data_IF_017928327678
#
_entry.id   IF_017928327678
#
_cell.length_a   1.000
_cell.length_b   1.000
_cell.length_c   1.000
_cell.angle_alpha   90.00
_cell.angle_beta   90.00
_cell.angle_gamma   90.00
#
_symmetry.space_group_name_H-M   'P 1'
#
loop_
_entity.id
_entity.type
_entity.pdbx_description
1 polymer ?
#
# COMPACT_ATOMS: atom_id res chain seq x y z
N UNK A 1 -2.93 0.84 -11.61
CA UNK A 1 -4.00 1.25 -10.03
C UNK A 1 -4.44 3.69 -9.78
N UNK A 2 -5.19 3.41 -9.55
CA UNK A 2 -5.17 5.17 -8.96
C UNK A 2 -5.28 4.73 -7.38
N UNK A 3 -4.49 6.21 -6.92
CA UNK A 3 -4.23 6.12 -5.47
C UNK A 3 -5.60 7.34 -5.20
N UNK A 4 -6.58 7.00 -4.16
CA UNK A 4 -7.50 7.85 -3.76
C UNK A 4 -7.46 8.25 -2.43
N UNK A 5 -7.28 9.13 -2.55
CA UNK A 5 -6.96 9.73 -0.64
C UNK A 5 -8.04 10.53 -0.76
N UNK A 6 -8.93 9.62 -0.22
CA UNK A 6 -10.53 10.95 0.22
C UNK A 6 -10.66 11.35 1.88
N UNK A 7 -10.09 12.16 2.18
CA UNK A 7 -10.37 12.82 3.26
C UNK A 7 -11.69 13.54 3.54
N UNK A 8 -12.85 12.59 4.14
CA UNK A 8 -14.18 13.54 4.88
C UNK A 8 -13.80 13.74 5.82
N UNK A 9 -13.89 15.20 6.13
CA UNK A 9 -14.30 15.95 6.84
C UNK A 9 -15.34 15.68 7.84
N UNK A 10 -15.12 15.43 9.43
CA UNK A 10 -15.71 15.86 10.00
C UNK A 10 -15.32 16.94 10.62
N UNK A 11 -15.96 18.01 10.54
CA UNK A 11 -15.43 19.23 11.17
C UNK A 11 -14.68 19.38 12.68
N UNK A 12 -13.85 19.11 12.69
CA UNK A 12 -13.03 19.20 13.99
C UNK A 12 -12.37 20.68 14.06
N UNK A 13 -13.07 21.68 15.18
CA UNK A 13 -12.84 22.76 15.60
C UNK A 13 -11.04 23.24 16.05
N UNK A 14 -10.21 22.02 15.73
CA UNK A 14 -8.96 22.65 15.99
C UNK A 14 -7.89 22.74 14.30
N UNK A 15 -7.34 24.63 14.21
CA UNK A 15 -6.65 25.16 13.20
C UNK A 15 -5.15 24.12 12.90
N UNK A 16 -5.62 23.39 12.65
CA UNK A 16 -4.56 22.42 11.67
C UNK A 16 -5.04 22.72 10.02
N UNK A 17 -4.03 22.91 9.39
CA UNK A 17 -3.90 22.89 8.17
C UNK A 17 -4.73 21.70 7.58
N UNK A 18 -5.81 21.95 6.73
CA UNK A 18 -6.50 20.83 6.27
C UNK A 18 -6.31 20.00 4.89
N UNK A 19 -5.56 19.24 5.05
CA UNK A 19 -4.65 18.76 3.92
C UNK A 19 -5.54 17.62 3.33
N UNK A 20 -5.90 17.85 1.87
CA UNK A 20 -6.27 17.03 1.10
C UNK A 20 -5.42 16.67 0.42
N UNK A 21 -4.61 15.39 0.18
CA UNK A 21 -3.98 14.83 -0.38
C UNK A 21 -4.08 14.57 -1.80
N UNK A 22 -5.86 14.03 -2.21
CA UNK A 22 -6.17 14.07 -3.31
C UNK A 22 -5.89 12.71 -4.38
N UNK A 23 -6.11 12.93 -5.30
CA UNK A 23 -5.49 11.68 -6.05
C UNK A 23 -4.08 11.63 -6.81
N UNK A 24 -3.53 10.39 -6.81
CA UNK A 24 -2.12 10.12 -7.61
C UNK A 24 -2.30 8.68 -8.45
N UNK A 25 -0.98 8.52 -8.87
CA UNK A 25 -0.35 7.53 -9.45
C UNK A 25 0.25 6.63 -8.39
N UNK A 26 0.39 5.24 -9.20
CA UNK A 26 1.24 4.12 -9.00
C UNK A 26 1.75 3.76 -9.89
N UNK A 27 3.26 3.12 -9.85
CA UNK A 27 3.92 2.03 -11.06
C UNK A 27 4.40 3.05 -12.06
N UNK A 28 4.45 2.48 -12.84
CA UNK A 28 5.77 2.77 -14.19
C UNK A 28 4.94 3.98 -14.78
N UNK A 29 5.30 4.95 -14.92
CA UNK A 29 4.84 6.12 -15.50
C UNK A 29 5.70 6.58 -16.89
N UNK A 30 4.96 6.08 -18.30
CA UNK A 30 5.41 6.54 -19.26
C UNK A 30 5.42 8.22 -19.53
N UNK A 31 6.24 8.49 -20.56
CA UNK A 31 6.56 10.17 -20.59
C UNK A 31 6.95 11.09 -20.12
N UNK A 32 7.42 10.78 -18.96
CA UNK A 32 8.02 11.88 -17.75
C UNK A 32 9.60 11.07 -18.50
N UNK A 33 10.30 12.21 -18.61
CA UNK A 33 11.78 11.68 -18.88
C UNK A 33 13.30 12.03 -17.33
N UNK A 34 13.97 11.56 -17.85
CA UNK A 34 15.12 11.68 -16.10
C UNK A 34 15.26 13.04 -15.72
N UNK A 35 15.23 13.78 -16.60
CA UNK A 35 14.99 15.52 -16.08
C UNK A 35 13.19 15.78 -15.42
N UNK A 36 12.71 14.89 -15.25
CA UNK A 36 11.35 15.23 -14.59
C UNK A 36 10.56 16.01 -15.56
N UNK A 37 10.79 16.01 -16.68
CA UNK A 37 10.10 16.89 -17.87
C UNK A 37 8.48 15.42 -18.36
N UNK A 38 7.81 15.87 -17.81
CA UNK A 38 6.11 15.07 -17.97
C UNK A 38 5.78 15.72 -19.77
N UNK A 39 5.55 15.06 -20.64
CA UNK A 39 5.05 15.80 -22.02
C UNK A 39 3.53 14.67 -22.49
N UNK A 40 3.05 15.49 -23.43
CA UNK A 40 2.22 14.71 -24.05
C UNK A 40 0.92 14.28 -23.47
N UNK A 41 0.11 13.31 -23.45
CA UNK A 41 -0.84 12.70 -22.62
C UNK A 41 -0.69 12.48 -20.70
N UNK A 42 0.60 11.98 -20.70
CA UNK A 42 1.27 12.47 -19.22
C UNK A 42 0.81 13.59 -18.62
N UNK A 43 1.25 14.46 -19.33
CA UNK A 43 1.40 15.92 -18.84
C UNK A 43 -0.23 16.57 -18.53
N UNK A 44 -1.27 15.91 -19.57
CA UNK A 44 -2.39 15.77 -19.68
C UNK A 44 -2.85 15.30 -18.38
N UNK A 45 -2.61 14.09 -17.84
CA UNK A 45 -3.24 13.52 -16.96
C UNK A 45 -2.50 14.25 -15.59
N UNK A 46 -1.08 14.51 -15.56
CA UNK A 46 -0.69 14.91 -14.55
C UNK A 46 -1.79 16.34 -14.04
N UNK A 47 -1.77 17.14 -15.17
CA UNK A 47 -2.65 18.72 -15.45
C UNK A 47 -3.89 18.45 -14.60
N UNK A 48 -4.87 17.28 -15.22
CA UNK A 48 -6.14 16.74 -14.26
C UNK A 48 -5.88 16.56 -12.83
N UNK A 49 -5.07 15.63 -12.79
CA UNK A 49 -5.34 15.16 -10.95
C UNK A 49 -4.77 15.84 -10.00
N UNK A 50 -3.82 17.01 -10.45
CA UNK A 50 -3.71 17.62 -9.25
C UNK A 50 -4.25 18.91 -8.89
N UNK A 51 -5.40 18.79 -9.29
CA UNK A 51 -6.53 19.83 -8.97
C UNK A 51 -7.37 19.02 -7.82
N UNK A 52 -7.18 17.89 -7.63
CA UNK A 52 -7.91 17.20 -6.61
C UNK A 52 -6.82 17.08 -5.43
N UNK A 53 -6.01 17.91 -5.59
CA UNK A 53 -4.74 17.91 -3.61
C UNK A 53 -4.98 19.28 -3.81
N UNK A 54 -5.08 19.60 -2.40
CA UNK A 54 -4.80 20.62 -1.73
C UNK A 54 -3.45 21.61 -1.84
N UNK A 55 -2.81 20.50 -1.70
CA UNK A 55 -1.02 20.72 -2.62
C UNK A 55 -0.65 20.97 -3.91
N UNK A 56 -1.89 21.11 -5.21
CA UNK A 56 -1.69 21.00 -6.46
C UNK A 56 -0.60 19.98 -7.30
N UNK A 57 -0.44 19.27 -6.33
CA UNK A 57 0.53 17.95 -7.07
C UNK A 57 -0.32 16.56 -6.98
N UNK A 58 0.10 15.87 -7.53
CA UNK A 58 0.08 14.34 -7.70
C UNK A 58 0.86 13.64 -6.68
N UNK A 59 -0.18 12.74 -5.94
CA UNK A 59 0.59 11.24 -5.08
C UNK A 59 1.31 10.70 -5.84
N UNK A 60 2.51 9.81 -5.47
CA UNK A 60 2.90 9.06 -6.14
C UNK A 60 3.60 7.22 -5.34
N UNK A 61 2.80 6.48 -5.39
CA UNK A 61 3.76 5.37 -4.72
C UNK A 61 4.20 4.25 -5.53
N UNK A 62 5.27 3.40 -5.02
CA UNK A 62 5.50 2.49 -5.45
C UNK A 62 6.06 1.45 -4.88
N UNK A 63 5.18 1.36 -3.34
CA UNK A 63 5.95 0.17 -2.32
C UNK A 63 7.44 0.32 -2.09
N UNK A 64 8.25 1.27 -2.12
CA UNK A 64 9.87 2.02 -1.36
C UNK A 64 9.10 2.81 -0.97
N UNK A 65 10.64 3.52 -0.22
CA UNK A 65 10.98 4.82 0.38
C UNK A 65 11.05 5.52 -0.41
N UNK A 66 11.57 5.63 -1.66
CA UNK A 66 11.66 6.33 -3.17
C UNK A 66 11.64 5.81 -4.51
N UNK A 67 11.42 6.49 -5.21
CA UNK A 67 11.61 5.95 -6.76
C UNK A 67 12.93 5.53 -6.69
N UNK A 68 12.53 4.23 -8.20
CA UNK A 68 13.88 3.58 -8.32
C UNK A 68 13.90 3.07 -9.98
N UNK A 69 14.84 2.41 -10.16
CA UNK A 69 14.64 1.74 -11.32
C UNK A 69 14.12 0.21 -10.89
N UNK A 70 13.18 -0.53 -11.32
CA UNK A 70 12.58 -1.97 -10.96
C UNK A 70 12.38 -2.36 -12.28
N UNK A 71 13.13 -3.33 -12.30
CA UNK A 71 12.92 -4.47 -13.67
C UNK A 71 13.74 -3.61 -15.08
N UNK A 72 14.75 -2.57 -14.78
CA UNK A 72 15.01 -1.95 -15.92
C UNK A 72 14.15 -1.39 -16.10
N UNK A 73 13.21 -0.41 -15.49
CA UNK A 73 12.11 0.56 -16.05
C UNK A 73 12.69 1.62 -14.68
N UNK A 74 12.77 2.95 -15.41
CA UNK A 74 13.43 3.77 -14.02
C UNK A 74 11.92 4.46 -14.32
N UNK A 75 11.33 4.81 -12.44
CA UNK A 75 10.58 5.84 -12.14
C UNK A 75 10.59 7.00 -12.16
N UNK A 76 10.87 7.95 -12.92
CA UNK A 76 11.08 9.18 -13.48
C UNK A 76 9.58 10.08 -12.54
N UNK A 77 9.98 11.08 -12.22
CA UNK A 77 8.67 11.99 -11.59
C UNK A 77 9.13 13.31 -11.63
N UNK A 78 7.99 14.45 -12.07
CA UNK A 78 8.22 15.50 -12.33
C UNK A 78 8.15 16.38 -10.85
N UNK A 79 8.73 17.64 -10.98
CA UNK A 79 8.27 18.53 -9.32
C UNK A 79 6.44 18.48 -9.18
N UNK A 80 6.14 18.29 -9.96
CA UNK A 80 4.19 18.20 -9.76
C UNK A 80 3.82 16.77 -8.72
N UNK A 81 4.92 16.17 -8.54
CA UNK A 81 4.63 14.86 -7.52
C UNK A 81 4.93 15.15 -6.10
N UNK A 82 4.44 14.59 -5.65
CA UNK A 82 4.15 14.02 -3.97
C UNK A 82 4.68 12.64 -3.86
N UNK A 83 6.32 12.34 -3.65
CA UNK A 83 6.10 11.02 -3.24
C UNK A 83 5.84 10.11 -2.13
N UNK A 84 5.14 9.58 -1.73
CA UNK A 84 4.50 8.62 -0.44
C UNK A 84 5.54 7.71 -0.04
N UNK A 85 6.22 7.88 0.89
CA UNK A 85 7.04 6.77 0.97
C UNK A 85 6.33 5.71 1.93
N UNK A 86 6.73 4.41 1.30
CA UNK A 86 6.44 2.98 2.28
C UNK A 86 7.11 2.29 2.84
N UNK A 87 6.97 2.02 4.23
CA UNK A 87 7.30 0.99 5.30
C UNK A 87 7.29 -0.45 4.72
N UNK A 88 7.18 -1.16 3.78
CA UNK A 88 6.16 -1.93 2.94
C UNK A 88 6.08 -3.70 4.42
N UNK A 89 7.85 -3.83 5.03
CA UNK A 89 7.36 -4.50 5.88
C UNK A 89 8.16 -3.45 7.57
N UNK A 90 8.27 -4.31 8.24
CA UNK A 90 8.88 -3.66 9.73
C UNK A 90 10.70 -4.13 9.84
N UNK A 91 11.50 -4.08 9.35
CA UNK A 91 13.07 -4.07 9.13
C UNK A 91 13.42 -3.05 9.84
N UNK A 92 14.33 -3.05 11.27
CA UNK A 92 14.34 -1.33 11.64
C UNK A 92 15.87 -1.14 11.11
N UNK A 93 16.39 -1.38 10.34
CA UNK A 93 17.63 -1.42 9.47
C UNK A 93 17.30 -0.64 8.29
N UNK A 94 16.36 -0.61 7.44
CA UNK A 94 16.36 0.03 6.07
C UNK A 94 16.27 1.72 6.24
N UNK A 95 14.83 1.60 7.24
CA UNK A 95 14.21 3.36 7.29
C UNK A 95 15.14 4.29 7.77
N UNK A 96 16.48 3.82 8.22
CA UNK A 96 16.67 5.44 8.51
C UNK A 96 17.89 5.63 7.67
N UNK A 97 18.32 4.76 6.86
CA UNK A 97 19.26 5.11 5.52
C UNK A 97 18.15 5.20 4.50
N UNK A 98 17.17 4.95 4.18
CA UNK A 98 16.49 4.90 2.58
C UNK A 98 15.56 6.15 2.60
N UNK A 99 15.07 6.40 3.80
CA UNK A 99 13.77 7.33 4.08
C UNK A 99 14.61 8.55 3.86
N UNK A 100 13.85 9.35 3.10
CA UNK A 100 14.43 10.50 2.53
C UNK A 100 13.28 12.22 3.40
N UNK A 101 14.06 12.79 3.87
CA UNK A 101 13.35 13.80 4.74
C UNK A 101 12.30 14.58 4.12
N UNK A 102 11.50 14.65 5.44
CA UNK A 102 10.09 15.07 5.00
C UNK A 102 9.83 16.17 3.95
N UNK A 103 9.47 16.31 2.99
CA UNK A 103 9.00 17.69 2.15
C UNK A 103 10.41 18.04 1.50
N UNK A 104 11.72 17.34 1.60
CA UNK A 104 12.48 17.38 0.85
C UNK A 104 11.92 17.49 -0.69
N UNK A 105 12.72 18.47 -1.30
CA UNK A 105 12.56 18.70 -2.83
C UNK A 105 13.10 18.28 -3.81
N UNK A 106 13.49 17.64 -4.56
CA UNK A 106 15.43 17.50 -5.83
C UNK A 106 15.79 16.50 -4.83
N UNK A 107 15.18 15.15 -3.79
CA UNK A 107 15.84 14.18 -3.11
C UNK A 107 16.26 13.10 -3.94
N UNK A 108 17.42 12.54 -3.64
CA UNK A 108 17.94 11.38 -4.23
C UNK A 108 16.72 10.19 -4.90
N UNK A 109 17.05 8.90 -5.40
CA UNK A 109 15.66 8.52 -5.24
C UNK A 109 16.76 7.17 -4.88
N UNK A 110 16.32 5.83 -5.04
CA UNK A 110 16.93 4.76 -4.54
C UNK A 110 17.92 3.93 -5.49
N UNK A 111 18.58 4.67 -6.44
CA UNK A 111 19.49 4.10 -7.30
C UNK A 111 20.88 5.74 -7.11
N UNK A 112 20.34 6.71 -6.22
CA UNK A 112 21.15 7.66 -5.96
C UNK A 112 21.00 8.61 -7.26
N UNK A 113 20.12 8.82 -8.30
CA UNK A 113 19.70 10.35 -9.25
C UNK A 113 19.03 10.80 -8.50
N UNK A 114 19.05 11.99 -8.41
CA UNK A 114 18.06 13.19 -8.17
C UNK A 114 16.84 12.97 -9.05
N UNK A 115 15.68 13.05 -7.95
CA UNK A 115 14.12 13.19 -8.28
C UNK A 115 13.31 14.47 -7.64
N UNK A 116 13.22 15.53 -9.44
CA UNK A 116 12.96 16.57 -9.36
C UNK A 116 11.09 17.00 -7.81
N UNK A 117 10.65 15.64 -7.82
CA UNK A 117 9.74 15.57 -6.89
C UNK A 117 9.50 15.71 -5.26
N UNK A 118 8.87 15.80 -4.16
CA UNK A 118 8.88 16.41 -3.38
C UNK A 118 8.24 15.13 -2.26
N UNK A 119 9.06 15.02 -1.11
CA UNK A 119 8.68 13.85 0.04
C UNK A 119 7.71 14.49 0.69
N UNK A 120 6.28 13.43 0.69
CA UNK A 120 5.52 13.24 1.30
C UNK A 120 6.36 13.64 3.16
N UNK A 121 4.86 14.14 3.80
CA UNK A 121 4.89 14.38 4.77
C UNK A 121 4.42 13.56 6.21
N UNK A 122 3.64 12.36 5.54
CA UNK A 122 3.18 11.18 6.05
C UNK A 122 4.37 10.07 5.27
N UNK A 123 4.54 9.37 6.45
CA UNK A 123 5.21 7.85 5.85
C UNK A 123 3.71 6.79 6.20
N UNK A 124 4.11 5.57 4.76
CA UNK A 124 3.18 4.80 4.77
C UNK A 124 3.53 3.51 5.47
N UNK A 125 2.59 3.36 6.29
CA UNK A 125 2.85 1.70 7.49
C UNK A 125 2.95 0.55 6.34
N UNK A 126 3.09 -0.76 7.05
CA UNK A 126 3.10 -2.15 6.43
C UNK A 126 2.48 -2.19 5.52
N UNK A 127 2.88 -2.72 4.49
CA UNK A 127 1.50 -3.09 3.11
C UNK A 127 1.00 -4.48 2.93
N UNK A 128 -0.28 -5.03 3.31
CA UNK A 128 -1.36 -5.67 3.51
C UNK A 128 -0.54 -7.02 4.59
N UNK A 129 -0.50 -6.62 5.97
CA UNK A 129 -0.01 -7.25 6.78
C UNK A 129 -1.23 -8.25 6.86
N UNK A 130 -2.48 -8.01 6.67
CA UNK A 130 -3.41 -8.60 6.93
C UNK A 130 -4.41 -9.56 5.93
N UNK A 131 -3.51 -9.97 5.21
CA UNK A 131 -3.23 -11.22 4.30
C UNK A 131 -2.44 -12.19 4.04
N UNK A 132 -2.50 -13.07 3.87
CA UNK A 132 -1.63 -13.79 3.42
C UNK A 132 -0.60 -14.03 2.27
N UNK A 133 0.92 -13.99 3.13
CA UNK A 133 1.90 -14.02 1.89
C UNK A 133 1.85 -15.20 0.98
N UNK A 134 2.78 -14.44 -0.32
CA UNK A 134 3.16 -15.25 -1.57
C UNK A 134 4.07 -14.34 -2.17
N UNK A 135 4.36 -15.31 -3.33
CA UNK A 135 4.98 -14.71 -4.14
C UNK A 135 4.67 -13.83 -5.83
N UNK A 136 4.66 -12.64 -6.10
CA UNK A 136 4.58 -12.69 -7.35
C UNK A 136 4.51 -13.38 -8.72
N UNK A 137 3.99 -13.20 -9.28
CA UNK A 137 4.01 -14.33 -9.99
C UNK A 137 4.05 -15.97 -10.29
N UNK A 138 4.84 -16.72 -11.09
CA UNK A 138 4.29 -17.82 -11.51
C UNK A 138 4.18 -18.37 -10.32
N UNK A 139 4.72 -18.58 -8.99
CA UNK A 139 4.00 -19.01 -7.73
C UNK A 139 3.11 -18.10 -7.08
N UNK A 140 2.48 -17.28 -7.18
CA UNK A 140 1.36 -16.22 -6.80
C UNK A 140 0.29 -17.30 -6.35
N UNK A 141 -0.11 -16.96 -5.24
CA UNK A 141 -1.09 -17.83 -4.50
C UNK A 141 -0.39 -19.50 -3.54
N UNK A 142 0.63 -19.77 -4.59
CA UNK A 142 1.37 -21.20 -4.11
C UNK A 142 2.43 -21.58 -3.31
N UNK A 143 3.31 -20.27 -3.28
CA UNK A 143 4.00 -20.02 -1.89
C UNK A 143 3.31 -19.72 -0.98
N UNK A 144 3.36 -20.33 0.53
CA UNK A 144 3.09 -19.99 1.66
C UNK A 144 3.85 -19.56 2.74
N UNK A 145 5.12 -19.46 2.45
CA UNK A 145 6.81 -19.16 3.64
C UNK A 145 7.70 -19.76 2.88
N UNK A 146 8.63 -18.69 3.18
CA UNK A 146 10.34 -18.88 2.72
C UNK A 146 10.76 -19.99 3.11
N UNK A 147 11.84 -20.34 2.15
CA UNK A 147 12.53 -21.77 2.63
C UNK A 147 13.91 -21.83 3.94
N UNK A 148 13.68 -22.25 4.55
CA UNK A 148 14.38 -22.66 5.66
C UNK A 148 15.76 -22.57 5.28
N UNK A 149 16.86 -22.45 6.61
CA UNK A 149 18.55 -22.80 6.42
C UNK A 149 18.69 -24.18 5.35
N UNK A 150 17.86 -24.77 5.94
CA UNK A 150 17.83 -26.60 5.41
C UNK A 150 17.42 -27.18 4.57
N UNK A 151 16.60 -25.82 3.64
CA UNK A 151 15.80 -26.29 2.40
C UNK A 151 16.48 -25.36 1.51
N UNK A 152 17.38 -24.31 1.70
CA UNK A 152 18.17 -23.29 0.93
C UNK A 152 18.95 -23.55 -0.49
N UNK A 153 19.51 -25.26 -0.41
CA UNK A 153 19.64 -25.80 -1.69
C UNK A 153 19.05 -26.18 -2.90
N UNK A 154 17.85 -26.54 -2.33
CA UNK A 154 16.65 -27.18 -3.23
C UNK A 154 15.45 -25.78 -3.39
N UNK A 155 15.82 -24.72 -3.04
CA UNK A 155 14.77 -23.83 -2.60
C UNK A 155 13.87 -23.57 -3.92
N UNK A 156 12.82 -23.71 -4.49
CA UNK A 156 12.31 -23.20 -5.90
C UNK A 156 12.09 -21.68 -5.68
N UNK A 157 12.39 -20.84 -6.83
CA UNK A 157 12.29 -19.44 -6.89
C UNK A 157 11.39 -19.24 -8.07
N UNK A 158 10.54 -18.15 -7.01
CA UNK A 158 9.27 -17.73 -7.77
C UNK A 158 10.14 -16.82 -9.19
N UNK A 159 9.07 -16.14 -9.99
CA UNK A 159 9.66 -15.77 -11.25
C UNK A 159 8.63 -15.03 -11.85
N UNK A 160 8.34 -13.32 -11.82
CA UNK A 160 7.85 -12.61 -12.22
C UNK A 160 7.17 -13.41 -13.64
N UNK A 161 7.58 -13.63 -14.22
CA UNK A 161 7.80 -13.94 -15.74
C UNK A 161 7.48 -15.82 -15.74
N UNK A 162 7.17 -16.63 -16.39
CA UNK A 162 7.36 -17.43 -16.80
C UNK A 162 6.01 -18.99 -16.33
N UNK A 163 5.98 -19.82 -16.84
CA UNK A 163 5.29 -20.93 -16.69
C UNK A 163 4.99 -21.95 -15.66
N UNK A 164 4.47 -21.70 -14.51
CA UNK A 164 4.06 -22.48 -13.59
C UNK A 164 5.05 -22.80 -12.65
N UNK A 165 6.03 -22.08 -11.97
CA UNK A 165 6.46 -22.45 -10.72
C UNK A 165 5.68 -23.76 -9.42
N UNK A 166 6.65 -24.24 -8.87
CA UNK A 166 6.08 -25.11 -8.08
C UNK A 166 6.52 -25.17 -7.10
N UNK A 167 6.28 -24.67 -5.62
CA UNK A 167 6.63 -24.52 -4.04
C UNK A 167 7.22 -25.71 -4.10
N UNK A 168 8.07 -25.96 -2.60
CA UNK A 168 8.57 -27.31 -2.23
C UNK A 168 6.86 -28.03 -1.49
N UNK A 169 6.57 -28.64 -1.50
CA UNK A 169 5.60 -29.72 -1.23
C UNK A 169 5.15 -29.27 0.43
N UNK A 170 5.57 -28.49 1.12
CA UNK A 170 4.92 -27.63 2.41
C UNK A 170 4.56 -26.20 2.11
N UNK A 171 5.12 -25.97 0.42
CA UNK A 171 4.64 -24.62 0.23
C UNK A 171 5.53 -23.70 0.37
N UNK A 172 6.88 -24.03 0.69
CA UNK A 172 7.85 -23.35 0.86
C UNK A 172 8.79 -22.82 -0.81
N UNK A 173 9.24 -21.77 -0.55
CA UNK A 173 9.86 -20.89 -1.63
C UNK A 173 10.54 -19.88 -1.73
N UNK A 174 11.56 -19.66 -2.87
CA UNK A 174 12.14 -18.13 -3.34
C UNK A 174 11.40 -17.19 -3.11
N UNK A 175 10.54 -16.00 -2.89
CA UNK A 175 10.24 -14.79 -3.40
C UNK A 175 11.60 -13.82 -3.58
N UNK A 176 12.69 -13.74 -3.28
CA UNK A 176 13.55 -12.85 -3.69
C UNK A 176 14.62 -12.46 -4.44
N UNK A 177 14.53 -13.74 -5.13
CA UNK A 177 15.72 -13.78 -6.39
C UNK A 177 15.15 -12.95 -7.45
N UNK A 178 13.79 -13.71 -7.91
CA UNK A 178 13.27 -12.81 -9.34
C UNK A 178 12.25 -12.53 -9.59
N UNK A 179 11.42 -12.39 -8.51
CA UNK A 179 10.23 -12.45 -8.13
C UNK A 179 10.07 -11.38 -6.68
N UNK A 180 8.71 -10.96 -6.30
CA UNK A 180 8.36 -10.08 -5.29
C UNK A 180 7.71 -10.78 -4.19
N UNK A 181 7.66 -10.39 -2.72
CA UNK A 181 6.81 -10.94 -1.84
C UNK A 181 5.89 -10.47 -2.28
N UNK A 182 4.46 -10.77 -1.96
CA UNK A 182 3.22 -9.85 -1.46
C UNK A 182 2.95 -9.54 -0.29
N UNK A 183 2.45 -8.06 -0.02
CA UNK A 183 1.99 -7.94 1.40
C UNK A 183 3.27 -7.29 1.99
N UNK A 184 3.29 -8.00 3.42
CA UNK A 184 4.45 -7.67 3.90
C UNK A 184 5.35 -8.74 3.96
N UNK A 185 4.97 -9.13 3.21
CA UNK A 185 6.20 -10.69 2.44
C UNK A 185 6.46 -11.49 3.84
N UNK A 186 7.30 -12.59 3.41
CA UNK A 186 7.57 -13.82 4.48
C UNK A 186 8.82 -13.26 5.48
N UNK A 187 8.33 -12.25 6.15
CA UNK A 187 9.20 -11.52 6.85
C UNK A 187 9.44 -12.19 8.28
N UNK A 188 10.24 -12.94 8.81
CA UNK A 188 10.66 -13.60 10.32
C UNK A 188 10.78 -12.10 11.43
N UNK A 189 9.87 -11.89 12.40
CA UNK A 189 10.49 -11.10 13.10
C UNK A 189 10.43 -11.96 14.75
N UNK A 190 11.79 -11.27 14.74
CA UNK A 190 11.89 -11.93 16.46
C UNK A 190 10.97 -11.77 17.52
N UNK A 191 10.49 -12.96 18.06
CA UNK A 191 9.13 -12.59 19.22
C UNK A 191 8.19 -12.92 18.61
N UNK A 192 7.58 -13.23 17.25
CA UNK A 192 6.44 -14.29 15.97
C UNK A 192 6.87 -15.50 15.99
N UNK A 193 6.48 -16.37 16.91
CA UNK A 193 6.34 -17.19 16.43
C UNK A 193 5.80 -17.92 14.96
N UNK A 194 4.99 -17.59 14.10
CA UNK A 194 4.05 -17.17 12.66
C UNK A 194 4.78 -16.18 11.72
N UNK A 195 4.94 -17.19 10.85
CA UNK A 195 5.41 -16.73 9.47
C UNK A 195 4.42 -15.57 9.38
N UNK A 196 5.22 -14.32 8.74
CA UNK A 196 4.43 -13.19 8.63
C UNK A 196 3.46 -13.24 6.95
N UNK A 197 3.36 -12.92 6.31
CA UNK A 197 2.10 -11.30 7.35
C UNK A 197 1.70 -11.96 8.15
N UNK A 198 0.79 -11.10 9.66
CA UNK A 198 -0.06 -11.64 10.49
C UNK A 198 -1.05 -11.53 10.37
N UNK A 199 -2.51 -11.78 9.57
CA UNK A 199 -3.29 -11.66 9.65
C UNK A 199 -3.72 -11.70 10.79
N UNK A 200 -4.21 -12.73 11.47
CA UNK A 200 -4.81 -12.82 12.80
C UNK A 200 -3.79 -12.60 13.88
N UNK A 201 -2.93 -11.60 13.76
CA UNK A 201 -1.72 -10.75 14.66
C UNK A 201 -2.69 -10.73 16.49
N UNK A 202 -4.18 -10.32 16.13
CA UNK A 202 -4.79 -9.94 16.89
C UNK A 202 -6.24 -10.91 17.75
N UNK A 203 -6.20 -12.03 16.88
CA UNK A 203 -7.12 -13.13 17.19
C UNK A 203 -6.41 -14.35 18.11
N UNK A 204 -4.96 -14.93 17.79
CA UNK A 204 -4.19 -15.61 17.88
C UNK A 204 -3.19 -15.23 19.32
N UNK A 205 -3.88 -14.32 19.95
CA UNK A 205 -2.48 -13.39 20.40
C UNK A 205 -1.47 -13.92 21.15
N UNK A 206 0.19 -13.96 20.23
CA UNK A 206 0.73 -14.01 21.15
C UNK A 206 1.44 -12.80 22.01
N UNK A 207 1.31 -12.46 22.83
CA UNK A 207 1.37 -10.49 23.65
C UNK A 207 3.04 -10.63 23.28
N UNK A 208 3.73 -11.16 23.35
CA UNK A 208 5.44 -11.22 22.60
C UNK A 208 5.21 -10.80 20.95
N UNK A 209 4.53 -11.79 20.28
CA UNK A 209 4.48 -11.34 19.05
C UNK A 209 4.04 -9.66 18.70
N UNK A 210 2.72 -9.73 19.22
CA UNK A 210 2.31 -8.10 19.17
C UNK A 210 3.18 -6.93 19.41
N UNK A 211 3.88 -7.35 21.13
CA UNK A 211 4.83 -6.53 21.59
C UNK A 211 6.27 -6.21 20.82
N UNK A 212 6.34 -7.33 19.57
CA UNK A 212 7.71 -7.43 19.30
C UNK A 212 7.34 -6.11 18.04
N UNK A 213 6.24 -6.75 17.73
CA UNK A 213 5.32 -5.66 16.38
C UNK A 213 5.67 -4.37 16.14
N UNK A 214 4.92 -4.16 17.41
CA UNK A 214 4.69 -3.06 18.48
C UNK A 214 6.04 -1.87 18.44
N UNK A 215 7.36 -2.43 18.67
CA UNK A 215 8.35 -2.09 19.25
C UNK A 215 9.10 -2.06 17.96
N UNK A 216 9.04 -2.65 16.93
CA UNK A 216 9.63 -2.42 15.50
C UNK A 216 8.86 -1.49 14.73
N UNK A 217 7.37 -1.15 15.39
CA UNK A 217 6.91 -0.02 14.32
C UNK A 217 7.31 1.19 14.98
N UNK A 218 7.25 1.27 16.56
CA UNK A 218 7.79 2.77 17.37
C UNK A 218 9.39 2.67 16.94
N UNK A 219 9.99 1.77 16.50
CA UNK A 219 11.02 2.62 16.18
C UNK A 219 11.56 3.36 14.79
N UNK A 220 10.74 2.29 13.97
CA UNK A 220 10.42 3.15 12.19
C UNK A 220 9.91 4.53 12.30
N UNK A 221 8.97 4.56 13.53
CA UNK A 221 8.34 6.19 13.60
C UNK A 221 9.57 7.15 14.18
N UNK A 222 10.11 6.59 14.84
CA UNK A 222 10.60 7.63 15.65
C UNK A 222 12.34 8.18 14.33
N UNK A 223 12.51 7.27 13.57
CA UNK A 223 13.26 7.42 12.45
C UNK A 223 12.25 8.80 11.52
N UNK A 224 10.92 8.16 11.27
CA UNK A 224 10.24 9.21 10.60
C UNK A 224 10.22 10.63 11.23
N UNK A 225 9.84 10.29 12.42
CA UNK A 225 9.93 12.21 13.31
C UNK A 225 11.13 12.58 13.50
N UNK A 226 11.97 12.13 13.13
CA UNK A 226 13.55 12.62 13.31
C UNK A 226 14.07 12.86 11.88
N UNK A 227 13.38 12.53 10.81
CA UNK A 227 13.59 13.22 9.16
C UNK A 227 12.14 13.81 8.94
N UNK A 228 11.48 14.51 9.77
CA UNK A 228 10.43 15.23 10.20
C UNK A 228 8.97 14.97 9.44
N UNK A 229 8.89 13.78 9.53
CA UNK A 229 7.71 12.98 9.32
C UNK A 229 6.50 13.54 10.41
N UNK A 230 5.71 14.41 9.71
CA UNK A 230 4.37 14.51 11.13
C UNK A 230 3.22 13.40 11.21
N UNK A 231 3.13 12.95 10.07
CA UNK A 231 1.94 12.07 10.15
C UNK A 231 2.36 10.35 9.91
N UNK A 232 1.86 9.78 10.29
CA UNK A 232 1.54 8.59 9.87
C UNK A 232 0.70 7.52 9.44
N UNK A 233 0.52 6.55 8.62
CA UNK A 233 -1.11 6.00 8.27
C UNK A 233 -0.63 4.72 9.08
N UNK A 234 -1.82 3.84 9.40
CA UNK A 234 -2.11 2.90 9.61
C UNK A 234 -1.55 1.37 8.62
N UNK A 235 -0.91 0.07 8.44
CA UNK A 235 -0.93 -0.29 8.15
C UNK A 235 -2.05 -0.63 6.67
N UNK A 236 -1.35 -0.45 5.44
CA UNK A 236 -2.09 -0.86 4.49
C UNK A 236 -3.13 -1.37 4.56
N UNK A 237 -4.09 -2.03 5.21
CA UNK A 237 -4.57 -3.40 5.36
C UNK A 237 -5.42 -3.38 3.83
N UNK A 238 -5.37 -4.86 3.75
CA UNK A 238 -6.48 -5.02 1.97
C UNK A 238 -7.54 -5.76 2.18
N UNK A 239 -7.81 -6.48 2.93
CA UNK A 239 -8.75 -7.38 4.30
C UNK A 239 -9.87 -6.81 5.01
N UNK A 240 -9.02 -6.42 6.00
CA UNK A 240 -9.76 -6.28 7.36
C UNK A 240 -9.45 -4.80 7.82
N UNK A 241 -10.52 -3.60 7.89
CA UNK A 241 -10.04 -2.39 8.64
C UNK A 241 -9.95 -2.52 10.03
N UNK A 242 -10.73 -3.57 10.29
CA UNK A 242 -10.78 -4.06 12.06
C UNK A 242 -9.44 -4.05 12.65
N UNK A 243 -8.48 -4.71 11.44
CA UNK A 243 -6.70 -4.80 11.88
C UNK A 243 -6.13 -3.39 12.24
N UNK A 244 -6.50 -2.00 11.05
CA UNK A 244 -5.87 -1.11 11.51
C UNK A 244 -6.83 -0.42 12.74
N UNK A 245 -7.85 -0.74 13.21
CA UNK A 245 -8.53 0.37 14.45
C UNK A 245 -7.22 -0.41 15.10
N UNK A 246 -7.05 -2.15 15.46
CA UNK A 246 -6.43 -2.45 17.13
C UNK A 246 -4.93 -2.12 16.95
N UNK A 247 -4.37 -1.93 15.52
CA UNK A 247 -3.25 -1.16 15.33
C UNK A 247 -2.92 0.71 16.08
N UNK A 248 -4.18 1.62 15.68
CA UNK A 248 -4.45 2.39 16.75
C UNK A 248 -4.73 2.21 18.04
N UNK A 249 -5.28 1.77 18.37
CA UNK A 249 -5.68 0.85 19.84
C UNK A 249 -4.31 0.84 20.46
N UNK A 250 -3.66 0.30 19.77
CA UNK A 250 -2.07 -0.57 20.46
C UNK A 250 -0.89 0.43 20.38
N UNK A 251 -1.02 1.13 19.29
CA UNK A 251 -0.14 1.98 18.61
C UNK A 251 -0.32 3.44 19.37
N UNK A 252 -1.38 3.63 19.80
CA UNK A 252 -1.50 5.49 20.77
C UNK A 252 -2.15 4.82 22.15
N UNK A 253 -1.73 3.56 22.13
CA UNK A 253 -2.49 3.18 23.97
C UNK A 253 -3.88 4.08 24.27
N UNK A 254 -4.33 3.38 23.50
CA UNK A 254 -6.22 3.47 23.57
C UNK A 254 -6.72 3.29 24.24
N UNK A 255 -7.58 3.11 25.33
CA UNK A 255 -8.77 2.33 26.03
C UNK A 255 -9.95 3.10 26.14
N UNK A 256 -11.40 2.91 25.77
CA UNK A 256 -12.22 3.28 25.44
C UNK A 256 -12.65 4.91 24.92
N UNK A 257 -12.00 4.95 23.95
CA UNK A 257 -11.70 5.99 22.98
C UNK A 257 -10.85 7.31 23.57
N UNK A 258 -9.97 6.96 24.89
CA UNK A 258 -8.95 7.39 25.26
C UNK A 258 -7.86 6.80 25.38
N UNK A 259 -7.01 7.82 24.44
CA UNK A 259 -5.50 7.89 24.01
C UNK A 259 -4.03 7.96 24.79
N UNK A 260 -3.40 7.25 25.26
CA UNK A 260 -1.92 7.85 26.12
C UNK A 260 -1.41 9.30 25.20
N UNK A 261 -1.68 9.09 23.88
CA UNK A 261 -0.87 9.71 22.76
C UNK A 261 -1.43 9.90 21.17
N UNK A 262 -1.18 10.76 20.58
CA UNK A 262 -2.22 11.01 19.65
C UNK A 262 -1.26 11.71 18.33
N UNK A 263 0.04 11.92 18.59
CA UNK A 263 1.06 11.93 17.46
C UNK A 263 2.11 10.66 17.05
N UNK A 264 2.59 11.63 15.57
CA UNK A 264 3.23 10.53 15.30
C UNK A 264 5.04 9.91 16.13
N UNK A 265 5.22 11.20 16.63
CA UNK A 265 6.48 10.87 17.95
C UNK A 265 6.10 9.84 18.76
N UNK A 266 5.17 9.48 19.47
CA UNK A 266 4.72 8.17 19.84
C UNK A 266 4.25 7.13 19.04
N UNK A 267 4.07 6.85 17.55
CA UNK A 267 4.23 6.12 16.75
C UNK A 267 2.47 6.09 16.38
N UNK A 268 1.99 7.18 16.99
CA UNK A 268 -0.01 6.71 16.69
C UNK A 268 -0.07 7.39 15.56
N UNK A 269 -0.95 6.68 14.33
CA UNK A 269 -0.92 6.94 12.87
C UNK A 269 -2.44 7.97 13.06
N UNK A 270 -2.17 9.13 11.93
CA UNK A 270 -2.89 9.74 11.84
C UNK A 270 -3.92 9.52 10.70
N UNK A 271 -3.92 8.17 9.74
CA UNK A 271 -4.62 7.85 8.79
C UNK A 271 -4.52 6.99 8.42
N UNK A 272 -5.74 6.04 8.21
CA UNK A 272 -6.05 4.49 7.84
C UNK A 272 -5.66 4.43 6.87
N UNK A 273 -4.91 3.80 6.14
CA UNK A 273 -4.23 2.99 5.21
C UNK A 273 -4.67 1.85 4.81
N UNK A 274 -5.54 1.69 3.49
CA UNK A 274 -6.10 0.05 3.23
C UNK A 274 -6.01 0.32 1.45
N UNK A 275 -6.00 -0.61 1.08
CA UNK A 275 -5.98 -0.95 -0.54
C UNK A 275 -7.27 -1.09 -0.51
N UNK A 276 -8.03 -1.02 -2.10
CA UNK A 276 -9.62 -1.34 -2.53
C UNK A 276 -9.29 -1.93 -4.03
N UNK A 277 -9.97 -3.52 -4.09
CA UNK A 277 -9.82 -3.59 -5.25
C UNK A 277 -11.12 -4.13 -5.98
N UNK A 278 -11.82 -4.27 -7.09
CA UNK A 278 -12.79 -4.79 -7.16
C UNK A 278 -12.56 -6.47 -7.72
N UNK A 279 -12.86 -7.11 -8.25
CA UNK A 279 -12.54 -8.69 -8.89
C UNK A 279 -13.61 -8.64 -10.13
N UNK A 280 -12.46 -9.06 -10.83
CA UNK A 280 -12.99 -9.50 -12.70
C UNK A 280 -14.09 -8.71 -13.33
N UNK A 281 -13.76 -7.46 -13.19
CA UNK A 281 -14.07 -6.53 -14.27
C UNK A 281 -15.23 -6.47 -13.94
N UNK A 282 -15.99 -7.04 -12.62
CA UNK A 282 -17.69 -6.82 -12.26
C UNK A 282 -18.14 -6.02 -10.94
N UNK A 283 -17.71 -5.09 -10.96
CA UNK A 283 -17.73 -3.88 -9.20
C UNK A 283 -19.04 -4.06 -8.83
N UNK A 284 -20.39 -4.08 -10.01
CA UNK A 284 -21.50 -4.10 -9.42
C UNK A 284 -21.67 -5.49 -8.18
N UNK A 285 -21.27 -6.35 -8.49
CA UNK A 285 -21.26 -7.88 -7.74
C UNK A 285 -21.26 -7.67 -6.42
N UNK A 286 -21.01 -6.64 -6.00
CA UNK A 286 -20.94 -6.29 -4.08
C UNK A 286 -19.85 -5.51 -4.05
N UNK A 287 -18.54 -4.93 -5.34
CA UNK A 287 -17.16 -4.19 -4.74
C UNK A 287 -17.60 -2.80 -4.47
N UNK A 288 -18.46 -2.44 -5.21
CA UNK A 288 -18.47 -0.99 -4.21
C UNK A 288 -19.54 -0.69 -2.78
N UNK A 289 -20.34 -1.95 -2.73
CA UNK A 289 -20.76 -2.00 -1.44
C UNK A 289 -19.72 -2.56 -0.35
N UNK A 290 -19.06 -3.25 -0.52
CA UNK A 290 -17.33 -3.52 -0.07
C UNK A 290 -16.75 -2.17 0.18
N UNK A 291 -16.62 -1.07 -1.11
CA UNK A 291 -15.45 0.33 -0.19
C UNK A 291 -16.72 0.76 0.66
N UNK A 292 -17.83 1.04 0.04
CA UNK A 292 -18.86 2.04 1.21
C UNK A 292 -18.64 1.29 2.62
N UNK A 293 -18.75 0.27 3.11
CA UNK A 293 -18.50 -0.71 4.35
C UNK A 293 -17.28 -0.21 4.43
N UNK A 294 -16.15 -0.44 4.25
CA UNK A 294 -15.41 0.04 4.42
C UNK A 294 -14.87 1.73 4.81
N UNK A 295 -15.40 2.42 3.94
CA UNK A 295 -15.51 3.76 4.18
C UNK A 295 -16.21 4.38 5.34
N UNK A 296 -17.52 3.57 5.77
CA UNK A 296 -18.09 3.88 6.75
C UNK A 296 -17.63 2.98 8.32
N UNK A 297 -16.55 2.22 7.93
CA UNK A 297 -15.65 1.67 9.23
C UNK A 297 -14.75 2.87 9.48
N UNK A 298 -13.97 3.39 8.23
CA UNK A 298 -13.00 4.67 9.08
C UNK A 298 -14.19 5.28 9.43
N UNK A 299 -15.20 5.96 8.83
CA UNK A 299 -15.92 7.13 9.69
C UNK A 299 -16.47 6.39 10.81
N UNK A 300 -16.28 5.58 11.13
CA UNK A 300 -16.28 4.72 12.74
C UNK A 300 -15.48 5.37 13.67
N UNK A 301 -13.81 4.96 12.63
CA UNK A 301 -12.98 5.10 13.56
C UNK A 301 -12.60 6.08 14.15
N UNK A 302 -12.74 7.29 12.68
CA UNK A 302 -12.89 8.76 13.26
C UNK A 302 -13.29 9.01 14.09
N UNK A 303 -14.79 9.04 14.53
CA UNK A 303 -16.00 9.19 15.30
C UNK A 303 -15.33 8.84 17.02
N UNK A 304 -14.71 7.47 16.92
CA UNK A 304 -14.22 6.71 18.24
C UNK A 304 -12.34 7.31 18.99
N UNK A 305 -12.09 8.22 17.41
CA UNK A 305 -10.50 8.82 18.10
C UNK A 305 -10.40 9.78 17.23
N UNK A 306 -11.25 10.94 17.49
CA UNK A 306 -10.88 12.21 16.87
C UNK A 306 -9.67 13.14 16.01
N UNK A 307 -8.81 12.16 16.61
CA UNK A 307 -7.12 12.82 15.93
C UNK A 307 -7.07 11.90 14.89
N UNK A 308 -7.66 11.12 14.66
CA UNK A 308 -7.43 10.28 13.05
C UNK A 308 -8.20 11.02 12.12
N UNK A 309 -7.43 11.79 11.11
CA UNK A 309 -7.76 12.72 10.12
C UNK A 309 -8.34 12.18 8.65
N UNK A 310 -8.53 10.80 8.34
CA UNK A 310 -9.24 10.26 7.62
C UNK A 310 -8.38 8.81 7.09
N UNK A 311 -8.89 8.85 5.35
CA UNK A 311 -8.13 7.40 5.02
C UNK A 311 -7.10 8.07 3.99
N UNK A 312 -6.37 6.90 4.21
CA UNK A 312 -5.70 7.07 2.29
C UNK A 312 -5.68 5.62 1.82
N UNK A 313 -6.58 5.60 0.71
CA UNK A 313 -6.69 4.47 -0.36
C UNK A 313 -5.74 4.41 -1.37
N UNK A 314 -4.48 3.93 -1.02
CA UNK A 314 -3.48 3.60 -1.84
C UNK A 314 -2.99 2.96 -2.79
N UNK A 315 -4.09 1.80 -2.80
CA UNK A 315 -4.81 0.81 -4.14
C UNK A 315 -5.59 1.08 -4.51
N UNK A 316 -6.49 1.44 -5.49
CA UNK A 316 -7.60 1.36 -6.17
C UNK A 316 -7.55 0.74 -7.73
N UNK A 317 -8.18 -0.77 -7.19
CA UNK A 317 -7.97 -0.99 -8.48
C UNK A 317 -9.28 -2.23 -9.48
N UNK A 318 -8.38 -2.96 -10.30
CA UNK A 318 -9.54 -4.75 -10.37
C UNK A 318 -8.72 -5.81 -10.59
N UNK A 319 -8.30 -6.41 -9.46
CA UNK A 319 -8.13 -8.12 -9.63
C UNK A 319 -8.47 -8.62 -10.53
N UNK A 320 -7.29 -9.30 -11.54
CA UNK A 320 -7.88 -10.15 -12.62
C UNK A 320 -8.18 -11.79 -12.54
N UNK A 321 -9.06 -11.93 -11.42
CA UNK A 321 -9.34 -13.53 -10.88
C UNK A 321 -10.70 -13.00 -10.30
N UNK A 322 -11.68 -14.53 -10.20
CA UNK A 322 -12.88 -14.70 -9.59
C UNK A 322 -12.70 -14.69 -8.29
N UNK A 323 -13.66 -13.78 -7.74
CA UNK A 323 -14.34 -13.39 -6.18
C UNK A 323 -14.22 -14.69 -5.50
N UNK A 324 -13.93 -14.47 -4.16
CA UNK A 324 -13.93 -15.01 -3.18
C UNK A 324 -13.23 -16.99 -3.25
N UNK A 325 -11.91 -16.41 -4.27
CA UNK A 325 -10.87 -17.48 -4.04
C UNK A 325 -10.00 -17.21 -2.97
N UNK A 326 -9.93 -17.96 -1.62
CA UNK A 326 -8.47 -17.84 -1.45
C UNK A 326 -7.92 -16.78 -1.60
N UNK A 327 -6.95 -16.83 -2.59
CA UNK A 327 -5.81 -16.43 -3.21
C UNK A 327 -6.35 -16.14 -4.95
N UNK A 328 -6.07 -14.44 -5.30
CA UNK A 328 -6.14 -14.57 -6.63
C UNK A 328 -5.80 -14.89 -7.82
N UNK A 329 -6.12 -16.17 -8.42
CA UNK A 329 -5.49 -17.14 -9.42
C UNK A 329 -5.44 -16.17 -10.96
N UNK A 330 -4.78 -15.43 -11.59
CA UNK A 330 -4.35 -15.17 -12.56
C UNK A 330 -5.72 -15.25 -13.41
N UNK A 331 -6.47 -14.81 -14.03
CA UNK A 331 -7.79 -14.95 -15.41
C UNK A 331 -8.64 -16.23 -14.95
N UNK A 332 -8.75 -16.64 -13.60
CA UNK A 332 -9.85 -17.23 -12.75
C UNK A 332 -11.55 -17.03 -13.22
N UNK A 333 -11.75 -15.24 -13.71
CA UNK A 333 -12.94 -15.12 -13.83
C UNK A 333 -13.56 -14.99 -14.94
N UNK A 334 -14.78 -14.70 -15.17
CA UNK A 334 -15.41 -14.71 -16.08
C UNK A 334 -14.70 -13.57 -17.11
N UNK A 335 -14.12 -12.51 -17.32
CA UNK A 335 -14.14 -11.56 -18.16
C UNK A 335 -12.68 -11.21 -18.08
N UNK A 336 -11.78 -11.86 -17.85
CA UNK A 336 -10.17 -12.45 -18.42
C UNK A 336 -9.39 -11.15 -18.76
N UNK A 337 -8.44 -10.61 -18.23
CA UNK A 337 -8.22 -9.27 -18.66
C UNK A 337 -7.18 -9.33 -19.77
N UNK A 338 -6.15 -10.81 -19.41
CA UNK A 338 -5.21 -11.05 -20.37
C UNK A 338 -5.60 -11.09 -21.87
N UNK A 339 -6.51 -10.82 -21.86
CA UNK A 339 -7.26 -11.44 -23.43
C UNK A 339 -7.18 -9.61 -24.14
N UNK A 340 -6.90 -8.73 -23.13
CA UNK A 340 -6.51 -7.48 -23.59
C UNK A 340 -5.88 -6.51 -23.87
N UNK A 341 -5.62 -5.51 -24.30
CA UNK A 341 -4.48 -4.84 -24.24
C UNK A 341 -3.88 -4.14 -23.42
N UNK A 342 -3.04 -4.42 -22.54
CA UNK A 342 -2.35 -3.50 -21.56
C UNK A 342 -3.06 -4.65 -20.43
N UNK A 343 -3.70 -5.20 -20.73
CA UNK A 343 -4.39 -6.24 -18.79
C UNK A 343 -5.34 -5.88 -18.59
N UNK A 344 -5.88 -4.59 -19.46
CA UNK A 344 -7.10 -3.71 -19.01
C UNK A 344 -8.81 -4.44 -18.69
N UNK A 345 -9.28 -3.69 -17.76
CA UNK A 345 -10.68 -4.45 -18.18
C UNK A 345 -11.32 -4.46 -19.50
N UNK A 346 -12.01 -5.56 -20.20
CA UNK A 346 -12.29 -5.45 -21.05
C UNK A 346 -14.07 -4.88 -20.74
N UNK A 347 -14.72 -3.89 -21.96
CA UNK A 347 -16.05 -3.26 -22.10
C UNK A 347 -17.15 -4.52 -21.26
N UNK A 348 -18.07 -4.06 -20.49
CA UNK A 348 -19.24 -4.73 -20.13
C UNK A 348 -20.14 -3.56 -19.77
N UNK A 349 -21.40 -4.22 -19.73
CA UNK A 349 -22.33 -3.85 -19.42
C UNK A 349 -22.22 -2.57 -17.86
N UNK A 350 -21.85 -3.39 -17.06
CA UNK A 350 -21.38 -2.62 -15.82
C UNK A 350 -19.99 -1.69 -16.11
N UNK A 351 -18.78 -2.08 -16.93
CA UNK A 351 -17.91 -1.18 -17.35
C UNK A 351 -17.79 -1.08 -19.10
N UNK A 352 -19.01 0.21 -18.95
CA UNK A 352 -19.05 0.52 -20.40
C UNK A 352 -18.06 1.19 -21.43
N UNK A 353 -16.95 2.00 -20.54
CA UNK A 353 -15.33 2.51 -20.42
C UNK A 353 -14.38 1.42 -19.87
N UNK A 354 -14.59 0.26 -20.03
CA UNK A 354 -13.81 -0.37 -19.04
C UNK A 354 -12.95 0.20 -17.53
N UNK A 355 -12.29 0.12 -17.29
CA UNK A 355 -11.56 0.32 -15.93
C UNK A 355 -11.83 2.18 -15.47
N UNK A 356 -12.03 3.03 -16.65
CA UNK A 356 -12.88 4.20 -16.63
C UNK A 356 -13.67 4.65 -16.21
N UNK A 357 -14.98 3.29 -16.07
CA UNK A 357 -15.89 3.37 -15.57
C UNK A 357 -16.11 3.11 -14.24
N UNK A 358 -15.32 1.95 -13.37
CA UNK A 358 -14.95 1.79 -12.71
C UNK A 358 -14.88 3.12 -11.63
N UNK A 359 -13.44 3.72 -11.98
CA UNK A 359 -12.83 5.01 -11.44
C UNK A 359 -13.82 6.18 -11.47
N UNK A 360 -14.13 6.52 -12.10
CA UNK A 360 -15.44 7.34 -12.30
C UNK A 360 -16.05 7.46 -11.10
N UNK A 361 -17.14 5.89 -10.88
CA UNK A 361 -17.93 5.66 -9.85
C UNK A 361 -17.25 5.66 -8.42
N UNK A 362 -15.96 5.17 -8.69
CA UNK A 362 -15.62 5.53 -7.24
C UNK A 362 -15.14 6.75 -6.70
N UNK A 363 -15.17 7.57 -7.71
CA UNK A 363 -14.55 8.59 -7.28
C UNK A 363 -15.47 9.81 -7.35
N UNK A 364 -16.88 9.31 -7.87
CA UNK A 364 -18.31 10.23 -8.51
C UNK A 364 -19.00 9.99 -6.96
#
# INVERSE_FOLDING_TARGET
>A
AALVVETREHAATGGGENLQWGCGLVGLLPGINSSGVATGDTRRLIDGIKSSSSLRKVNYWNWDFAPRITDGQPQYLSEDFVFMPNSWGIPPGSVSQQLRPAGAVGFLDGDGQPCPAEMATVLLGPNEPDISGSCMGDMMGRCTAPCTTEEADHCPAAHLHGAGGRPLDNGHCNCWQFSHATGCGFWPLEGCSRLQPLPTLWEDAEPSCVSAVMAAWKNTTRTAVQKGYQYLSTPLVAEDIGYARKWIELACGCSEGRCACQEASCGCPAYVGFHFYGYDCQPEQGDYDTLQQRLDAVARIMEDYPFVKGAIINEVGMLNCARGTARCVPDSGRYPASGTPGGACPPTPALPRGLATFVAEVLG
#
